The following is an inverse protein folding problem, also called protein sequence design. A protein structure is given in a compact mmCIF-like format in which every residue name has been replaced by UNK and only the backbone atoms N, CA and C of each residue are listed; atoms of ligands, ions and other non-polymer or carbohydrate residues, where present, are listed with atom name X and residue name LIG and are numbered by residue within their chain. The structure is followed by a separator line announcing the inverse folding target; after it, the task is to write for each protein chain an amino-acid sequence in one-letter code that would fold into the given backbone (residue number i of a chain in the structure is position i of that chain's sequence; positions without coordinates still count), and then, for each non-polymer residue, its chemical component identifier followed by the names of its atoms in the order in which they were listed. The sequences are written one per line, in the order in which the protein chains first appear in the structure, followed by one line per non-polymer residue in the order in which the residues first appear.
data_IF_725079485898
#
_entry.id   IF_725079485898
#
_cell.length_a   1.000
_cell.length_b   1.000
_cell.length_c   1.000
_cell.angle_alpha   90.00
_cell.angle_beta   90.00
_cell.angle_gamma   90.00
#
_symmetry.space_group_name_H-M   'P 1'
#
loop_
_entity.id
_entity.type
_entity.pdbx_description
1 polymer ?
#
# COMPACT_ATOMS: atom_id res chain seq x y z
N UNK A 1 21.75 10.22 -12.38
CA UNK A 1 20.56 10.34 -10.66
C UNK A 1 20.18 9.32 -11.51
N UNK A 2 20.35 7.95 -10.72
CA UNK A 2 19.21 7.20 -10.94
C UNK A 2 17.92 7.46 -10.35
N UNK A 3 17.32 7.16 -11.38
CA UNK A 3 15.73 7.44 -10.66
C UNK A 3 14.79 5.97 -10.05
N UNK A 4 14.42 6.31 -8.72
CA UNK A 4 14.25 5.05 -8.37
C UNK A 4 12.78 5.54 -7.89
N UNK A 5 11.94 4.29 -8.00
CA UNK A 5 10.76 4.81 -6.93
C UNK A 5 10.28 3.83 -5.90
N UNK A 6 9.41 3.69 -5.23
CA UNK A 6 8.80 3.31 -4.31
C UNK A 6 7.69 2.32 -4.42
N UNK A 7 7.41 0.79 -4.94
CA UNK A 7 6.25 0.55 -5.37
C UNK A 7 5.62 -0.07 -4.50
N UNK A 8 4.13 -0.34 -3.97
CA UNK A 8 3.32 -1.13 -3.15
C UNK A 8 3.05 -2.39 -4.41
N UNK A 9 3.59 -3.66 -3.97
CA UNK A 9 2.88 -4.93 -5.08
C UNK A 9 2.81 -5.95 -3.83
N UNK A 10 1.42 -5.98 -4.04
CA UNK A 10 0.74 -7.07 -2.89
C UNK A 10 1.18 -7.06 -1.62
N UNK A 11 2.25 -7.97 -1.01
CA UNK A 11 2.59 -7.83 0.53
C UNK A 11 3.71 -6.73 0.69
N UNK A 12 4.28 -6.51 -0.12
CA UNK A 12 5.90 -5.86 -0.36
C UNK A 12 5.93 -4.73 -0.69
N UNK A 13 6.80 -3.90 -0.10
CA UNK A 13 7.24 -2.45 -0.66
C UNK A 13 8.55 -3.09 -1.61
N UNK A 14 8.61 -3.04 -3.24
CA UNK A 14 9.40 -3.08 -3.71
C UNK A 14 10.60 -1.35 -4.31
N UNK A 15 11.80 -1.76 -4.46
CA UNK A 15 12.40 -0.21 -4.66
C UNK A 15 12.67 -0.85 -5.98
N UNK A 16 12.09 -0.11 -6.93
CA UNK A 16 12.28 -0.21 -8.80
C UNK A 16 13.17 0.64 -9.42
N UNK A 17 14.04 0.61 -10.02
CA UNK A 17 15.10 1.75 -10.75
C UNK A 17 13.78 1.74 -12.50
N UNK A 18 13.67 3.63 -12.60
CA UNK A 18 12.19 3.50 -13.18
C UNK A 18 13.05 3.09 -14.99
N UNK A 19 14.75 3.07 -14.93
CA UNK A 19 15.40 3.30 -16.13
C UNK A 19 14.92 1.59 -17.07
N UNK A 20 14.78 0.55 -16.39
CA UNK A 20 14.61 -0.44 -16.59
C UNK A 20 13.82 -1.30 -15.86
N UNK A 21 13.28 -0.80 -15.31
CA UNK A 21 12.10 -1.48 -14.39
C UNK A 21 12.03 -2.51 -13.82
N UNK A 22 13.28 -2.44 -13.10
CA UNK A 22 13.69 -3.92 -12.69
C UNK A 22 13.36 -3.27 -11.31
N UNK A 23 13.13 -4.29 -10.63
CA UNK A 23 13.05 -4.20 -8.69
C UNK A 23 14.63 -4.91 -8.27
N UNK A 24 15.12 -3.59 -7.70
CA UNK A 24 16.16 -3.94 -7.25
C UNK A 24 16.25 -4.54 -6.03
N UNK A 25 15.04 -4.38 -4.77
CA UNK A 25 14.76 -4.72 -3.74
C UNK A 25 13.54 -4.75 -3.33
N UNK A 26 13.23 -5.96 -2.28
CA UNK A 26 11.70 -5.93 -1.75
C UNK A 26 11.86 -6.19 -0.15
N UNK A 27 11.02 -5.20 0.31
CA UNK A 27 10.84 -5.33 1.82
C UNK A 27 9.80 -5.65 2.30
N UNK A 28 9.54 -7.12 3.44
CA UNK A 28 8.38 -7.10 3.54
C UNK A 28 7.69 -6.66 4.78
N UNK A 29 6.47 -6.99 4.37
CA UNK A 29 5.49 -6.78 5.90
C UNK A 29 6.00 -6.73 7.61
N UNK A 30 7.11 -7.82 7.41
CA UNK A 30 7.04 -8.27 9.03
C UNK A 30 8.66 -7.53 8.97
N UNK A 31 9.76 -7.32 7.83
CA UNK A 31 10.65 -6.44 8.07
C UNK A 31 9.93 -4.83 8.37
N UNK A 32 8.90 -4.33 7.82
CA UNK A 32 8.42 -3.10 8.03
C UNK A 32 7.96 -3.00 9.55
N UNK A 33 7.40 -4.00 9.65
CA UNK A 33 6.83 -3.81 11.54
C UNK A 33 7.77 -4.01 12.23
N UNK A 34 9.24 -4.85 11.86
CA UNK A 34 10.26 -4.56 12.62
C UNK A 34 10.83 -3.14 12.67
N UNK A 35 11.02 -2.38 11.58
CA UNK A 35 11.50 -1.45 11.55
C UNK A 35 10.51 -0.28 11.93
N UNK A 36 9.20 -0.20 12.46
CA UNK A 36 8.25 0.53 13.20
C UNK A 36 8.50 0.29 14.57
N UNK A 37 8.47 -1.25 14.74
CA UNK A 37 9.09 -1.40 16.55
C UNK A 37 10.29 -0.86 17.00
N UNK A 38 11.11 -1.24 16.07
CA UNK A 38 12.41 -0.20 16.51
C UNK A 38 12.87 1.12 16.34
N UNK A 39 11.81 1.78 15.39
CA UNK A 39 11.70 3.62 15.53
C UNK A 39 10.96 3.87 16.66
N UNK A 40 9.88 3.08 16.41
CA UNK A 40 9.01 4.05 17.92
C UNK A 40 8.64 3.06 19.03
N UNK A 41 9.50 2.07 19.09
CA UNK A 41 8.93 1.21 20.47
C UNK A 41 7.56 0.53 20.48
N UNK A 42 7.23 0.19 19.34
CA UNK A 42 5.93 0.10 19.21
C UNK A 42 5.85 -1.53 18.96
N UNK A 43 4.71 -2.34 19.81
CA UNK A 43 4.87 -3.97 20.16
C UNK A 43 5.03 -4.26 18.58
N UNK A 44 5.64 -5.42 18.49
CA UNK A 44 5.41 -6.19 16.95
C UNK A 44 3.93 -5.75 16.38
N UNK A 45 2.92 -7.16 17.16
CA UNK A 45 1.56 -7.10 17.25
C UNK A 45 0.60 -5.95 17.05
N UNK A 46 0.64 -4.86 17.42
CA UNK A 46 0.27 -3.23 17.10
C UNK A 46 1.24 -2.97 16.03
N UNK A 47 2.66 -3.15 15.21
CA UNK A 47 3.19 -2.52 14.27
C UNK A 47 2.62 -3.61 13.11
N UNK A 48 2.45 -4.58 13.20
CA UNK A 48 1.88 -5.78 12.42
C UNK A 48 1.10 -4.80 11.71
N UNK A 49 -0.32 -5.62 12.81
CA UNK A 49 -1.46 -4.88 12.44
C UNK A 49 -1.85 -3.82 11.60
N UNK A 50 -0.64 -2.42 12.29
CA UNK A 50 -1.03 -1.23 11.49
C UNK A 50 -0.51 -1.20 10.19
N UNK A 51 0.61 -1.92 9.87
CA UNK A 51 1.22 -2.66 8.79
C UNK A 51 0.15 -3.01 7.40
N UNK A 52 -0.35 -4.12 7.88
CA UNK A 52 -1.40 -5.37 7.40
C UNK A 52 -2.44 -3.96 6.92
N UNK A 53 -2.88 -3.04 7.69
CA UNK A 53 -4.62 -2.45 7.49
C UNK A 53 -3.72 -1.70 6.51
N UNK A 54 -2.81 -0.31 6.61
CA UNK A 54 -2.41 0.48 5.30
C UNK A 54 -2.61 -0.43 4.18
N UNK A 55 -1.52 -1.94 3.74
CA UNK A 55 -1.19 -2.52 2.85
C UNK A 55 -2.92 -3.01 2.21
N UNK A 56 -3.63 -3.18 3.57
CA UNK A 56 -5.39 -3.72 2.60
C UNK A 56 -5.69 -2.25 2.20
N UNK A 57 -5.54 -1.40 2.77
CA UNK A 57 -6.28 0.30 2.13
C UNK A 57 -5.84 0.80 0.80
N UNK A 58 -4.02 0.19 0.50
CA UNK A 58 -3.41 0.49 -0.66
C UNK A 58 -3.94 0.00 -1.72
N UNK A 59 -4.06 -1.10 -1.35
CA UNK A 59 -5.18 -2.02 -2.52
C UNK A 59 -6.46 -2.02 -2.94
N UNK A 60 -6.99 -1.52 -1.67
CA UNK A 60 -8.53 -0.52 -1.83
C UNK A 60 -8.49 0.44 -2.78
N UNK A 61 -6.95 1.05 -2.66
CA UNK A 61 -7.04 2.74 -3.80
C UNK A 61 -6.49 1.95 -5.05
N UNK A 62 -5.31 1.47 -5.54
CA UNK A 62 -5.02 0.47 -6.76
C UNK A 62 -6.39 0.02 -6.93
N UNK A 63 -7.23 -1.10 -6.65
CA UNK A 63 -8.10 -1.89 -6.92
C UNK A 63 -9.30 -0.35 -8.09
N UNK A 64 -9.24 0.22 -6.78
CA UNK A 64 -10.46 1.24 -7.55
C UNK A 64 -9.89 1.93 -8.54
N UNK A 65 -8.52 2.47 -9.17
CA UNK A 65 -8.13 2.89 -10.17
C UNK A 65 -8.19 1.66 -11.34
N UNK A 66 -7.79 0.13 -11.13
CA UNK A 66 -7.58 -0.56 -11.91
C UNK A 66 -8.61 -1.53 -12.69
N UNK A 67 -9.74 -1.21 -11.72
CA UNK A 67 -11.12 -1.72 -11.87
C UNK A 67 -11.91 -0.64 -12.91
N UNK A 68 -11.45 0.66 -12.90
CA UNK A 68 -12.08 1.75 -13.58
C UNK A 68 -12.14 1.70 -15.30
N UNK A 69 -12.82 1.65 -15.58
CA UNK A 69 -13.24 1.63 -17.18
C UNK A 69 -12.03 2.98 -17.89
N UNK A 70 -12.24 4.01 -17.33
CA UNK A 70 -11.40 5.47 -17.39
C UNK A 70 -11.16 5.97 -16.16
N UNK A 71 -9.24 5.21 -15.85
CA UNK A 71 -9.00 5.45 -14.34
C UNK A 71 -8.79 6.88 -14.52
N UNK A 72 -8.51 7.72 -15.54
CA UNK A 72 -8.17 9.25 -15.84
C UNK A 72 -9.12 10.23 -15.55
N UNK A 73 -10.38 9.85 -15.67
CA UNK A 73 -11.78 10.48 -15.18
C UNK A 73 -12.14 10.50 -13.55
N UNK A 74 -11.26 9.25 -13.25
CA UNK A 74 -11.83 9.17 -11.64
C UNK A 74 -11.21 10.18 -10.98
N UNK A 75 -11.91 10.96 -9.74
CA UNK A 75 -11.40 11.96 -9.01
C UNK A 75 -10.74 11.21 -7.45
N UNK A 76 -9.88 12.11 -7.24
CA UNK A 76 -9.25 12.04 -5.72
C UNK A 76 -10.49 11.15 -4.79
N UNK A 77 -11.58 12.27 -4.90
CA UNK A 77 -12.54 12.38 -4.01
C UNK A 77 -13.13 11.24 -3.87
N UNK A 78 -13.81 11.00 -4.99
CA UNK A 78 -14.71 9.75 -4.93
C UNK A 78 -13.63 8.01 -4.94
N UNK A 79 -12.36 7.98 -4.78
CA UNK A 79 -11.63 7.01 -4.56
C UNK A 79 -11.13 6.55 -2.39
N UNK A 80 -11.39 7.89 -2.21
CA UNK A 80 -11.15 8.18 -0.91
C UNK A 80 -12.37 7.85 -0.08
N UNK A 81 -13.50 8.25 -0.54
CA UNK A 81 -14.83 7.96 -0.52
C UNK A 81 -15.21 6.32 -0.57
N UNK A 82 -15.04 5.41 -1.54
CA UNK A 82 -15.08 4.11 -1.96
C UNK A 82 -14.51 3.56 -0.71
N UNK A 83 -13.24 4.05 -0.59
CA UNK A 83 -12.31 2.98 0.50
C UNK A 83 -12.70 3.75 1.80
N UNK A 84 -13.48 4.38 1.89
CA UNK A 84 -13.56 4.47 3.28
C UNK A 84 -15.21 3.58 3.67
N UNK A 85 -16.11 3.97 2.62
CA UNK A 85 -16.98 3.23 2.89
C UNK A 85 -17.13 1.33 2.66
N UNK A 86 -16.16 0.94 2.31
CA UNK A 86 -15.82 -1.08 2.04
C UNK A 86 -15.68 -0.88 3.37
N UNK A 87 -14.79 -0.58 4.80
CA UNK A 87 -15.15 -0.62 6.22
C UNK A 87 -16.76 -0.94 6.48
N UNK A 88 -17.81 -0.07 5.82
CA UNK A 88 -19.54 -0.68 6.28
C UNK A 88 -20.37 -1.65 5.50
N UNK A 89 -19.63 -2.34 4.33
CA UNK A 89 -20.57 -3.41 3.40
C UNK A 89 -19.55 -4.69 3.80
N UNK A 90 -19.46 -5.27 5.49
CA UNK A 90 -19.75 -6.20 6.07
C UNK A 90 -20.43 -6.01 7.48
N UNK A 91 -21.95 -6.12 6.61
CA UNK A 91 -23.00 -5.74 8.17
C UNK A 91 -24.01 -7.04 6.96
N UNK A 92 -23.77 -8.88 7.43
CA UNK A 92 -24.97 -9.69 7.20
C UNK A 92 -24.45 -10.18 8.42
#
# INVERSE_FOLDING_TARGET
MNEIEVVFKRNKVCIVDCRNGTTLEEISLDELADLIEFRYATPWNVSKDITEKLFYIIEDIKDAYSHSRSPETITKATVLEHVKKRKHFKQD
#
